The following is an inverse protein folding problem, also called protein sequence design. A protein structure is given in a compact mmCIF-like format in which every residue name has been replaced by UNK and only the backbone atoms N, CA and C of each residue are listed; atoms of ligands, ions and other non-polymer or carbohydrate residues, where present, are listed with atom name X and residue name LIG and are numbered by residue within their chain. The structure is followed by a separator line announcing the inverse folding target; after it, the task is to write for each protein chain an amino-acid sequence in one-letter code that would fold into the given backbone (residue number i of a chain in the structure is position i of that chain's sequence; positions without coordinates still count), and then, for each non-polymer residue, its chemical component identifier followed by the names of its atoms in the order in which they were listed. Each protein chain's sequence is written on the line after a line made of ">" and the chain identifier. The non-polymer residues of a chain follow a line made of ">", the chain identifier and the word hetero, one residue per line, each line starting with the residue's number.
data_IF_478167112349
#
_entry.id   IF_478167112349
#
_cell.length_a   1.000
_cell.length_b   1.000
_cell.length_c   1.000
_cell.angle_alpha   90.00
_cell.angle_beta   90.00
_cell.angle_gamma   90.00
#
_symmetry.space_group_name_H-M   'P 1'
#
loop_
_entity.id
_entity.type
_entity.pdbx_description
1 polymer ?
#
# COMPACT_ATOMS: atom_id res chain seq x y z
N UNK A 1 -10.00 -43.59 64.89
CA UNK A 1 -9.66 -44.50 64.90
C UNK A 1 -10.64 -44.40 66.18
N UNK A 2 -11.41 -45.64 66.73
CA UNK A 2 -11.17 -47.46 65.72
C UNK A 2 -12.48 -47.48 64.83
N UNK A 3 -11.68 -48.11 63.86
CA UNK A 3 -11.86 -49.58 63.73
C UNK A 3 -12.65 -50.41 64.08
N UNK A 4 -13.37 -51.73 63.12
CA UNK A 4 -13.22 -52.18 61.59
C UNK A 4 -13.79 -53.66 62.09
N UNK A 5 -14.33 -54.06 60.76
CA UNK A 5 -14.75 -55.33 60.33
C UNK A 5 -16.02 -56.06 60.15
N UNK A 6 -16.42 -56.02 58.98
CA UNK A 6 -16.41 -56.71 58.29
C UNK A 6 -17.52 -58.10 57.91
N UNK A 7 -18.35 -58.53 57.28
CA UNK A 7 -18.72 -59.83 56.71
C UNK A 7 -19.47 -59.99 55.37
N UNK A 8 -19.02 -60.37 54.52
CA UNK A 8 -19.62 -60.90 53.02
C UNK A 8 -20.60 -61.71 53.37
N UNK A 9 -21.53 -61.91 52.44
CA UNK A 9 -22.44 -63.37 51.19
C UNK A 9 -22.91 -62.93 50.17
N UNK A 10 -22.76 -63.28 49.51
CA UNK A 10 -23.56 -63.51 48.26
C UNK A 10 -24.49 -64.48 47.89
N UNK A 11 -25.23 -64.47 46.71
CA UNK A 11 -25.70 -65.52 46.20
C UNK A 11 -26.76 -65.00 44.88
N UNK A 12 -27.02 -64.90 44.55
CA UNK A 12 -26.77 -65.43 42.93
C UNK A 12 -28.18 -66.36 43.00
N UNK A 13 -29.57 -66.17 41.79
CA UNK A 13 -30.32 -67.18 41.31
C UNK A 13 -30.41 -66.31 39.65
N UNK A 14 -30.05 -67.29 38.92
CA UNK A 14 -30.18 -66.92 37.48
C UNK A 14 -31.68 -67.02 37.09
N UNK A 15 -32.43 -66.78 36.02
CA UNK A 15 -33.09 -67.42 34.61
C UNK A 15 -32.75 -66.75 33.52
N UNK A 16 -31.73 -66.65 32.98
CA UNK A 16 -32.39 -66.94 31.15
C UNK A 16 -33.92 -66.99 30.66
N UNK A 17 -33.90 -66.08 29.27
CA UNK A 17 -35.00 -66.23 28.22
C UNK A 17 -34.72 -65.75 27.23
N UNK A 18 -34.34 -67.16 26.34
CA UNK A 18 -33.71 -67.28 24.99
C UNK A 18 -35.52 -67.19 23.69
N UNK A 19 -35.73 -66.02 23.13
CA UNK A 19 -36.08 -66.26 21.41
C UNK A 19 -35.99 -65.41 20.51
N UNK A 20 -34.88 -65.83 20.05
CA UNK A 20 -35.18 -65.96 18.43
C UNK A 20 -35.99 -66.78 18.10
N UNK A 21 -36.23 -66.84 16.61
CA UNK A 21 -35.41 -66.58 15.28
C UNK A 21 -36.02 -66.78 14.04
N UNK A 22 -35.68 -66.75 13.00
CA UNK A 22 -35.80 -66.11 11.30
C UNK A 22 -35.27 -65.10 10.59
N UNK A 23 -34.40 -64.65 9.86
CA UNK A 23 -33.60 -65.52 8.89
C UNK A 23 -34.44 -64.36 7.57
N UNK A 24 -33.53 -64.15 6.85
CA UNK A 24 -33.42 -64.00 5.93
C UNK A 24 -31.57 -63.07 5.03
N UNK A 25 -30.83 -63.88 5.04
CA UNK A 25 -29.98 -64.06 4.06
C UNK A 25 -29.84 -63.17 2.53
N UNK A 26 -28.84 -62.41 2.80
CA UNK A 26 -27.90 -62.28 1.24
C UNK A 26 -26.35 -61.67 1.28
N UNK A 27 -26.05 -62.87 0.72
CA UNK A 27 -24.41 -63.28 1.06
C UNK A 27 -23.77 -62.10 -0.44
N UNK A 28 -22.35 -61.77 -0.24
CA UNK A 28 -21.52 -61.35 -1.02
C UNK A 28 -20.20 -60.92 -0.90
N UNK A 29 -19.39 -61.87 0.00
CA UNK A 29 -17.98 -61.85 0.07
C UNK A 29 -17.22 -62.50 -0.91
N UNK A 30 -16.26 -62.02 -1.50
CA UNK A 30 -15.19 -62.53 -2.06
C UNK A 30 -13.36 -61.62 -2.20
N UNK A 31 -12.64 -61.69 -1.09
CA UNK A 31 -11.16 -62.11 -0.96
C UNK A 31 -10.43 -60.97 -1.72
N UNK A 32 -9.64 -60.32 -0.71
CA UNK A 32 -8.17 -60.60 -0.76
C UNK A 32 -7.29 -60.78 -2.02
N UNK A 33 -6.12 -59.99 -1.39
CA UNK A 33 -4.97 -59.80 -2.66
C UNK A 33 -4.04 -58.66 -2.43
N UNK A 34 -3.14 -58.32 -2.10
CA UNK A 34 -1.98 -57.76 -1.79
C UNK A 34 -1.54 -57.52 -3.24
N UNK A 35 -0.94 -56.44 -3.82
CA UNK A 35 0.76 -56.20 -3.82
C UNK A 35 0.89 -54.70 -4.74
N UNK A 36 1.99 -54.58 -3.88
CA UNK A 36 3.08 -53.64 -4.94
C UNK A 36 3.60 -53.28 -6.52
N UNK A 37 3.80 -52.56 -7.03
CA UNK A 37 4.28 -51.75 -8.20
C UNK A 37 3.52 -51.33 -9.29
N UNK A 38 3.45 -50.35 -10.65
CA UNK A 38 4.02 -49.57 -11.41
C UNK A 38 3.35 -48.47 -11.33
N UNK A 39 4.12 -47.53 -11.68
CA UNK A 39 4.79 -46.90 -12.78
C UNK A 39 4.30 -46.87 -14.01
N UNK A 40 3.39 -46.05 -14.59
CA UNK A 40 3.54 -45.79 -16.13
C UNK A 40 2.18 -44.77 -15.86
N UNK A 41 2.62 -43.15 -15.36
CA UNK A 41 2.62 -42.69 -16.76
C UNK A 41 1.76 -41.98 -17.76
N UNK A 42 1.62 -40.86 -18.04
CA UNK A 42 0.39 -40.27 -18.97
C UNK A 42 -0.77 -39.85 -18.54
N UNK A 43 -1.39 -38.71 -17.99
CA UNK A 43 -1.31 -37.28 -18.70
C UNK A 43 -1.00 -36.11 -18.03
N UNK A 44 -0.48 -35.09 -18.50
CA UNK A 44 -0.27 -34.16 -17.97
C UNK A 44 -1.49 -33.30 -18.95
N UNK A 45 -2.29 -32.77 -18.25
CA UNK A 45 -3.27 -31.77 -18.95
C UNK A 45 -2.93 -30.70 -18.65
N UNK A 46 -3.55 -29.33 -19.81
CA UNK A 46 -3.11 -28.13 -19.53
C UNK A 46 -3.34 -26.96 -18.32
N UNK A 47 -2.27 -26.57 -17.84
CA UNK A 47 -2.33 -25.07 -17.05
C UNK A 47 -3.16 -24.15 -18.23
N UNK A 48 -3.88 -23.77 -17.90
CA UNK A 48 -4.31 -22.63 -18.36
C UNK A 48 -3.11 -21.02 -17.97
N UNK A 49 -1.94 -20.47 -18.00
CA UNK A 49 -2.02 -19.26 -17.37
C UNK A 49 -2.92 -17.78 -18.48
N UNK A 50 -2.53 -17.18 -17.67
CA UNK A 50 -3.26 -15.92 -18.51
C UNK A 50 -4.27 -15.20 -18.89
N UNK A 51 -4.76 -14.67 -18.10
CA UNK A 51 -5.95 -13.37 -18.03
C UNK A 51 -5.67 -12.17 -18.29
N UNK A 52 -5.72 -12.05 -20.16
CA UNK A 52 -5.40 -10.68 -20.76
C UNK A 52 -6.57 -9.94 -20.32
N UNK A 53 -6.48 -8.61 -19.58
CA UNK A 53 -6.79 -7.40 -19.59
C UNK A 53 -7.34 -6.66 -20.72
N UNK A 54 -8.03 -6.89 -21.59
CA UNK A 54 -8.48 -5.83 -22.70
C UNK A 54 -8.41 -4.17 -22.44
N UNK A 55 -7.71 -3.38 -22.58
CA UNK A 55 -7.92 -2.12 -22.23
C UNK A 55 -8.94 -1.51 -23.54
N UNK A 56 -9.72 -1.25 -23.33
CA UNK A 56 -11.01 -0.83 -24.07
C UNK A 56 -11.01 1.02 -24.02
N UNK A 57 -10.05 1.50 -24.93
CA UNK A 57 -10.14 2.79 -25.17
C UNK A 57 -11.65 3.66 -25.03
N UNK A 58 -11.46 4.02 -24.01
CA UNK A 58 -13.01 4.92 -24.01
C UNK A 58 -12.85 6.50 -25.00
N UNK A 59 -13.11 7.04 -25.65
CA UNK A 59 -13.05 8.03 -25.92
C UNK A 59 -13.64 9.71 -25.59
N UNK A 60 -12.24 10.50 -24.81
CA UNK A 60 -12.90 11.48 -24.58
C UNK A 60 -13.86 12.44 -24.90
N UNK A 61 -14.98 12.56 -23.76
CA UNK A 61 -16.23 13.68 -24.02
C UNK A 61 -15.31 14.66 -23.35
N UNK A 62 -14.83 15.94 -23.90
CA UNK A 62 -14.40 17.25 -23.41
C UNK A 62 -16.25 17.81 -23.06
N UNK A 63 -16.33 17.95 -21.85
CA UNK A 63 -17.72 18.32 -21.63
C UNK A 63 -17.24 20.49 -21.54
N UNK A 64 -17.86 20.93 -22.73
CA UNK A 64 -17.72 22.44 -23.27
C UNK A 64 -18.33 23.16 -21.61
N UNK A 65 -17.80 23.63 -20.57
CA UNK A 65 -18.56 24.89 -19.70
C UNK A 65 -18.54 26.10 -20.18
N UNK A 66 -19.31 26.91 -20.14
CA UNK A 66 -20.09 27.90 -20.80
C UNK A 66 -19.55 29.27 -19.80
N UNK A 67 -19.04 30.17 -20.45
CA UNK A 67 -18.41 31.66 -20.09
C UNK A 67 -19.17 32.22 -18.68
N UNK A 68 -17.89 32.87 -17.75
CA UNK A 68 -18.02 33.54 -17.16
C UNK A 68 -16.97 34.79 -17.26
N UNK A 69 -17.36 36.00 -17.13
CA UNK A 69 -17.28 37.01 -17.67
C UNK A 69 -15.72 37.90 -16.69
N UNK A 70 -14.84 38.33 -16.98
CA UNK A 70 -13.74 39.31 -16.79
C UNK A 70 -13.83 40.74 -16.00
N UNK A 71 -13.76 41.23 -15.14
CA UNK A 71 -13.17 42.34 -15.13
C UNK A 71 -11.62 42.88 -15.19
N UNK A 72 -12.09 43.77 -16.39
CA UNK A 72 -10.65 44.66 -16.25
C UNK A 72 -9.58 44.93 -15.39
N UNK A 73 -8.47 44.77 -15.61
CA UNK A 73 -7.47 45.42 -14.64
C UNK A 73 -6.66 45.83 -16.33
N UNK A 74 -6.12 47.38 -16.30
CA UNK A 74 -5.17 48.03 -16.90
C UNK A 74 -3.91 47.95 -17.44
N UNK A 75 -3.62 47.41 -18.53
CA UNK A 75 -2.36 47.59 -19.17
C UNK A 75 -1.72 49.14 -19.80
N UNK A 76 -0.54 49.24 -19.44
CA UNK A 76 -0.09 50.74 -19.95
C UNK A 76 0.44 50.92 -21.47
N UNK A 77 -0.11 51.95 -22.15
CA UNK A 77 0.24 52.13 -23.65
C UNK A 77 1.86 51.84 -23.85
N UNK A 78 2.11 51.01 -24.86
CA UNK A 78 3.51 51.41 -25.13
C UNK A 78 3.47 52.16 -26.50
N UNK A 79 4.59 53.56 -25.91
CA UNK A 79 4.63 54.72 -27.25
C UNK A 79 5.11 54.07 -28.15
N UNK A 80 4.75 54.19 -29.44
CA UNK A 80 5.40 54.30 -30.61
C UNK A 80 6.14 55.58 -31.23
N UNK A 81 7.32 55.55 -31.24
CA UNK A 81 7.68 57.16 -31.74
C UNK A 81 7.44 57.12 -33.56
N UNK A 82 6.36 58.33 -33.83
CA UNK A 82 6.06 58.55 -35.09
C UNK A 82 7.34 59.08 -35.88
N UNK A 83 7.75 58.88 -37.21
CA UNK A 83 8.70 59.40 -38.45
C UNK A 83 7.69 60.35 -38.52
N UNK A 84 7.93 61.76 -38.67
CA UNK A 84 7.99 62.45 -38.68
C UNK A 84 8.58 63.38 -40.20
N UNK A 85 8.18 62.90 -41.24
CA UNK A 85 8.72 63.93 -42.82
C UNK A 85 7.68 65.28 -42.65
N UNK A 86 8.32 66.68 -42.49
CA UNK A 86 8.07 67.41 -43.32
C UNK A 86 9.13 68.70 -42.80
N UNK A 87 9.43 69.12 -44.27
CA UNK A 87 9.68 70.26 -44.50
C UNK A 87 9.02 71.76 -44.33
N UNK A 88 10.02 72.88 -44.46
CA UNK A 88 10.19 73.72 -45.32
C UNK A 88 11.34 74.48 -45.52
N UNK A 89 11.71 74.44 -46.51
CA UNK A 89 12.26 75.58 -47.60
C UNK A 89 13.14 77.10 -47.41
N UNK A 90 14.20 76.50 -48.07
CA UNK A 90 15.10 78.33 -48.30
C UNK A 90 15.49 79.56 -47.80
N UNK A 91 16.86 79.68 -48.28
CA UNK A 91 17.57 80.43 -48.71
C UNK A 91 18.85 80.43 -49.34
N UNK A 92 19.69 80.53 -50.32
CA UNK A 92 21.01 80.24 -50.87
C UNK A 92 22.41 80.95 -50.59
N UNK A 93 23.74 80.19 -51.46
CA UNK A 93 24.50 80.58 -51.44
C UNK A 93 25.97 81.01 -50.66
N UNK A 94 26.67 80.48 -50.58
CA UNK A 94 27.89 80.60 -51.45
C UNK A 94 28.51 79.88 -52.17
N UNK A 95 28.78 79.28 -53.54
CA UNK A 95 30.31 78.01 -53.47
C UNK A 95 31.24 78.72 -53.55
N UNK A 96 32.18 78.27 -52.63
CA UNK A 96 33.53 78.49 -52.49
C UNK A 96 34.37 77.73 -53.09
N UNK A 97 35.26 76.96 -54.82
CA UNK A 97 35.95 76.15 -55.38
C UNK A 97 37.27 76.85 -54.78
N UNK A 98 37.26 75.35 -53.59
CA UNK A 98 38.59 75.11 -53.12
C UNK A 98 39.59 74.00 -53.91
N UNK A 99 40.35 74.58 -54.39
CA UNK A 99 41.17 73.12 -55.59
C UNK A 99 41.64 72.68 -54.49
N UNK A 100 41.65 70.32 -54.97
CA UNK A 100 42.52 69.96 -54.21
C UNK A 100 43.57 70.13 -54.02
N UNK A 101 44.58 69.96 -53.15
CA UNK A 101 45.80 69.80 -52.87
C UNK A 101 46.50 68.76 -52.66
N UNK A 102 46.71 68.11 -53.77
CA UNK A 102 47.36 66.51 -53.44
C UNK A 102 47.93 66.32 -51.97
N UNK A 103 47.82 65.74 -51.37
CA UNK A 103 48.45 64.98 -50.22
C UNK A 103 48.81 63.30 -50.47
N UNK A 104 49.96 63.11 -50.27
CA UNK A 104 50.79 62.13 -50.58
C UNK A 104 49.68 60.99 -49.89
N UNK A 105 49.56 59.90 -51.13
CA UNK A 105 48.76 58.76 -50.80
C UNK A 105 49.33 57.99 -49.33
N UNK A 106 49.32 57.67 -48.26
CA UNK A 106 50.28 57.56 -47.37
C UNK A 106 50.00 55.21 -47.69
N UNK A 107 50.58 54.92 -47.65
CA UNK A 107 50.56 53.15 -47.88
C UNK A 107 49.83 52.68 -47.00
N UNK A 108 48.58 52.15 -47.06
CA UNK A 108 47.92 51.72 -46.15
C UNK A 108 48.86 49.87 -46.17
N UNK A 109 49.26 50.18 -44.93
CA UNK A 109 49.89 49.20 -44.42
C UNK A 109 48.69 47.79 -43.77
N UNK A 110 48.68 47.20 -44.34
CA UNK A 110 47.35 46.39 -43.69
C UNK A 110 47.58 46.00 -42.36
N UNK A 111 46.94 46.37 -42.13
CA UNK A 111 46.63 46.00 -40.46
C UNK A 111 45.68 44.67 -40.44
N UNK A 112 46.01 43.29 -40.65
CA UNK A 112 45.11 42.56 -40.51
C UNK A 112 44.82 42.53 -39.38
N UNK A 113 43.30 42.77 -39.46
CA UNK A 113 42.07 42.82 -38.68
C UNK A 113 42.60 41.61 -37.53
N UNK A 114 43.30 41.33 -37.03
CA UNK A 114 42.74 40.41 -36.04
C UNK A 114 41.60 40.43 -35.60
N UNK A 115 40.97 39.00 -35.68
CA UNK A 115 39.15 39.05 -34.95
C UNK A 115 39.48 39.14 -33.19
N UNK A 116 39.29 39.85 -32.86
CA UNK A 116 39.32 40.04 -31.11
C UNK A 116 37.90 39.07 -31.12
N UNK A 117 38.60 37.82 -30.64
CA UNK A 117 37.86 37.36 -30.18
C UNK A 117 37.24 37.56 -28.81
N UNK A 118 35.85 37.98 -28.72
CA UNK A 118 34.94 38.67 -27.39
C UNK A 118 35.31 37.31 -26.41
N UNK A 119 36.42 37.04 -26.08
CA UNK A 119 36.31 35.53 -24.66
C UNK A 119 35.70 35.98 -23.78
N UNK A 120 34.17 35.62 -23.74
CA UNK A 120 32.84 35.84 -22.70
C UNK A 120 34.15 35.02 -21.71
N UNK A 121 34.45 35.71 -20.85
CA UNK A 121 35.03 35.37 -18.98
C UNK A 121 34.30 34.98 -18.55
N UNK A 122 33.52 33.38 -18.36
CA UNK A 122 32.41 33.00 -17.43
C UNK A 122 33.66 32.91 -16.40
N UNK A 123 32.46 33.77 -15.65
CA UNK A 123 32.72 33.99 -14.19
C UNK A 123 32.99 32.52 -13.67
N UNK A 124 33.74 32.22 -12.66
CA UNK A 124 34.91 31.21 -12.19
C UNK A 124 33.04 30.26 -10.78
N UNK A 125 32.18 31.44 -10.74
CA UNK A 125 31.38 31.18 -9.93
C UNK A 125 30.40 30.45 -10.28
N UNK A 126 30.68 30.94 -11.82
CA UNK A 126 29.50 29.68 -12.33
C UNK A 126 29.75 28.24 -12.80
N UNK A 127 30.61 27.53 -12.98
CA UNK A 127 30.93 26.36 -12.79
C UNK A 127 30.77 25.68 -11.05
N UNK A 128 31.23 26.45 -10.43
CA UNK A 128 31.29 26.29 -9.06
C UNK A 128 29.32 26.20 -8.44
N UNK A 129 28.97 27.33 -9.20
CA UNK A 129 27.07 27.27 -8.53
C UNK A 129 26.36 26.13 -9.21
N UNK A 130 27.08 25.86 -10.69
CA UNK A 130 26.52 24.22 -11.29
C UNK A 130 26.73 23.52 -10.73
N UNK A 131 27.63 22.96 -10.00
CA UNK A 131 28.57 21.78 -9.35
C UNK A 131 27.82 21.91 -8.27
N UNK A 132 27.61 22.81 -7.52
CA UNK A 132 26.85 22.91 -6.49
C UNK A 132 25.28 22.22 -6.08
N UNK A 133 24.65 22.83 -7.33
CA UNK A 133 23.31 22.38 -7.60
C UNK A 133 23.15 21.00 -8.18
N UNK A 134 24.12 20.67 -8.77
CA UNK A 134 24.19 19.23 -9.03
C UNK A 134 24.62 18.19 -8.29
N UNK A 135 25.26 19.03 -6.82
CA UNK A 135 25.38 18.01 -5.88
C UNK A 135 24.09 17.75 -5.04
N UNK A 136 23.49 18.76 -5.26
CA UNK A 136 21.99 19.46 -4.12
C UNK A 136 21.27 18.43 -4.88
N UNK A 137 20.92 17.93 -6.09
CA UNK A 137 20.44 17.35 -6.81
C UNK A 137 20.32 15.78 -6.72
N UNK A 138 21.71 15.27 -6.89
CA UNK A 138 22.19 14.52 -6.41
C UNK A 138 22.03 13.87 -4.67
N UNK A 139 21.62 14.61 -4.30
CA UNK A 139 21.54 14.81 -2.78
C UNK A 139 19.91 14.81 -2.28
N UNK A 140 19.08 15.08 -3.33
CA UNK A 140 17.63 15.42 -3.08
C UNK A 140 17.59 13.75 -3.64
N UNK A 141 17.88 13.19 -4.50
CA UNK A 141 17.41 12.04 -5.41
C UNK A 141 17.73 11.12 -5.00
N UNK A 142 18.80 11.32 -4.07
CA UNK A 142 19.57 9.80 -3.68
C UNK A 142 18.84 9.70 -2.27
N UNK A 143 18.64 10.76 -1.42
CA UNK A 143 17.64 10.55 -0.47
C UNK A 143 16.33 9.92 -0.66
N UNK A 144 15.50 10.17 -1.72
CA UNK A 144 14.26 9.31 -2.03
C UNK A 144 14.53 7.93 -2.47
N UNK A 145 15.88 8.09 -2.94
CA UNK A 145 16.10 6.28 -3.49
C UNK A 145 16.29 5.67 -1.96
N UNK A 146 17.25 6.06 -1.69
CA UNK A 146 17.64 5.25 -0.23
C UNK A 146 15.96 4.93 0.78
N UNK A 147 14.81 5.89 0.84
CA UNK A 147 13.84 5.68 1.64
C UNK A 147 13.22 4.37 0.87
N UNK A 148 13.14 4.93 -0.53
CA UNK A 148 12.81 3.53 -1.60
C UNK A 148 13.01 2.44 -1.28
N UNK A 149 14.62 2.11 -1.13
CA UNK A 149 15.68 1.09 -1.08
C UNK A 149 14.89 0.35 0.42
N UNK A 150 14.70 1.22 1.62
CA UNK A 150 14.51 0.90 2.93
C UNK A 150 13.11 0.33 2.80
N UNK A 151 12.23 0.62 2.09
CA UNK A 151 10.91 0.33 2.24
C UNK A 151 10.57 -1.06 1.09
N UNK A 152 11.38 -1.34 0.13
CA UNK A 152 11.68 -2.64 -0.84
C UNK A 152 11.86 -4.12 -0.16
N UNK A 153 13.22 -3.30 0.45
CA UNK A 153 14.07 -3.92 0.96
C UNK A 153 13.06 -5.02 2.36
N UNK A 154 12.64 -4.28 2.93
CA UNK A 154 11.37 -4.42 4.35
C UNK A 154 10.49 -5.63 3.72
N UNK A 155 9.39 -4.59 1.98
CA UNK A 155 8.98 -5.77 1.51
C UNK A 155 9.33 -7.21 1.04
N UNK A 156 10.50 -7.38 0.80
CA UNK A 156 11.18 -8.45 0.58
C UNK A 156 11.50 -9.37 1.42
N UNK A 157 11.84 -8.78 2.58
CA UNK A 157 12.35 -9.54 3.70
C UNK A 157 11.67 -10.30 4.49
N UNK A 158 10.12 -8.96 4.51
CA UNK A 158 9.22 -9.05 5.41
C UNK A 158 7.35 -10.16 4.46
N UNK A 159 7.67 -9.77 3.41
CA UNK A 159 6.22 -9.97 2.69
C UNK A 159 5.25 -8.64 2.88
N UNK A 160 4.74 -8.12 1.96
CA UNK A 160 3.56 -7.43 2.06
C UNK A 160 2.04 -8.00 1.70
N UNK A 161 0.99 -8.14 2.30
CA UNK A 161 0.47 -7.72 3.84
C UNK A 161 1.52 -7.66 5.25
N UNK A 162 1.66 -6.92 5.89
CA UNK A 162 2.07 -7.49 7.18
C UNK A 162 1.16 -8.23 7.74
N UNK A 163 1.46 -9.25 8.42
CA UNK A 163 0.57 -9.95 9.09
C UNK A 163 1.29 -9.97 10.84
N UNK A 164 0.51 -9.87 11.50
CA UNK A 164 0.35 -9.99 13.34
C UNK A 164 -0.35 -11.09 13.50
N UNK A 165 0.38 -12.24 14.34
CA UNK A 165 -0.02 -13.43 14.80
C UNK A 165 0.09 -13.77 16.32
N UNK A 166 -0.93 -14.17 17.14
CA UNK A 166 -0.99 -14.23 18.39
C UNK A 166 -1.89 -15.44 19.26
N UNK A 167 -1.63 -16.25 19.78
CA UNK A 167 -2.12 -17.39 20.30
C UNK A 167 -2.66 -16.63 21.86
N UNK A 168 -4.14 -16.70 21.94
CA UNK A 168 -4.85 -16.03 22.76
C UNK A 168 -6.15 -17.42 23.36
N UNK A 169 -6.36 -17.49 25.08
CA UNK A 169 -7.63 -18.38 25.63
C UNK A 169 -8.76 -17.10 25.73
N UNK A 170 -9.32 -16.79 24.61
CA UNK A 170 -10.78 -16.02 24.83
C UNK A 170 -11.73 -16.40 25.38
N UNK A 171 -12.27 -17.86 25.38
CA UNK A 171 -13.51 -18.73 25.69
C UNK A 171 -14.16 -19.31 24.55
N UNK A 172 -13.19 -19.39 23.36
CA UNK A 172 -14.40 -20.06 22.51
C UNK A 172 -14.51 -21.34 21.77
N UNK A 173 -15.43 -21.78 21.91
CA UNK A 173 -15.40 -23.41 21.52
C UNK A 173 -14.48 -24.29 22.75
N UNK A 174 -13.58 -24.78 22.13
CA UNK A 174 -13.19 -25.27 23.55
C UNK A 174 -11.44 -25.43 23.44
N UNK A 175 -11.39 -23.49 23.59
CA UNK A 175 -9.94 -22.90 23.75
C UNK A 175 -9.85 -23.71 25.44
N UNK A 176 -7.95 -23.52 25.06
CA UNK A 176 -7.56 -23.76 26.81
C UNK A 176 -6.40 -23.09 27.05
N UNK A 177 -5.40 -22.84 27.82
CA UNK A 177 -3.80 -23.02 27.70
C UNK A 177 -2.90 -23.61 27.46
N UNK A 178 -4.02 -25.04 26.81
CA UNK A 178 -3.19 -26.53 26.46
C UNK A 178 -3.26 -26.20 24.53
N UNK A 179 -4.66 -25.48 23.92
CA UNK A 179 -4.92 -25.70 22.64
C UNK A 179 -5.40 -23.84 22.74
N UNK A 180 -4.80 -23.05 22.59
CA UNK A 180 -5.36 -21.64 22.43
C UNK A 180 -5.70 -21.63 21.22
N UNK A 181 -6.87 -20.39 21.10
CA UNK A 181 -7.08 -19.71 19.62
C UNK A 181 -6.09 -19.05 19.48
N UNK A 182 -5.92 -19.74 17.64
CA UNK A 182 -4.39 -18.90 17.38
C UNK A 182 -4.98 -17.70 16.42
N UNK A 183 -4.52 -16.34 16.33
CA UNK A 183 -5.12 -15.52 16.00
C UNK A 183 -4.49 -14.51 14.34
N UNK A 184 -4.73 -14.15 13.34
CA UNK A 184 -3.75 -14.02 12.31
C UNK A 184 -4.71 -12.64 12.57
N UNK A 185 -3.73 -10.97 12.09
CA UNK A 185 -4.34 -10.10 11.79
C UNK A 185 -3.73 -9.30 10.43
N UNK A 186 -4.31 -8.92 9.62
CA UNK A 186 -4.14 -8.37 8.72
C UNK A 186 -4.33 -7.12 8.02
N UNK A 187 -3.87 -6.20 7.62
CA UNK A 187 -4.11 -5.31 6.33
C UNK A 187 -4.23 -5.77 5.61
N UNK A 188 -5.86 -5.94 4.88
CA UNK A 188 -5.81 -6.74 3.78
C UNK A 188 -6.92 -5.21 2.67
N UNK A 189 -6.08 -4.47 1.79
CA UNK A 189 -6.61 -3.80 1.08
C UNK A 189 -7.51 -2.36 2.15
N UNK A 190 -6.27 -1.74 2.88
CA UNK A 190 -6.78 -0.72 3.74
C UNK A 190 -7.88 -1.01 4.56
N UNK A 191 -8.21 -2.43 4.99
CA UNK A 191 -9.20 -3.16 5.88
C UNK A 191 -8.25 -3.82 6.61
N UNK A 192 -8.81 -3.42 8.24
CA UNK A 192 -8.10 -4.32 8.73
C UNK A 192 -9.26 -6.00 9.11
N UNK A 193 -8.24 -7.07 8.94
CA UNK A 193 -9.33 -8.60 8.84
C UNK A 193 -8.51 -9.57 9.80
N UNK A 194 -9.39 -9.92 10.57
CA UNK A 194 -8.66 -11.03 12.00
C UNK A 194 -9.51 -12.41 11.42
N UNK A 195 -8.43 -13.40 11.23
CA UNK A 195 -9.36 -14.56 11.15
C UNK A 195 -8.55 -15.33 12.69
N UNK A 196 -9.82 -16.06 13.16
CA UNK A 196 -9.43 -16.55 14.43
C UNK A 196 -9.50 -18.37 14.03
N UNK A 197 -8.61 -19.04 14.63
CA UNK A 197 -8.46 -20.53 14.62
C UNK A 197 -9.44 -20.81 16.12
N UNK A 198 -10.15 -21.44 16.21
CA UNK A 198 -11.07 -21.85 17.19
C UNK A 198 -10.54 -22.66 17.77
N UNK A 199 -9.27 -22.89 19.35
CA UNK A 199 -8.58 -23.95 19.67
C UNK A 199 -7.49 -24.39 19.06
N UNK A 200 -7.21 -23.46 18.13
CA UNK A 200 -6.08 -23.83 16.91
C UNK A 200 -6.31 -24.83 15.76
N UNK A 201 -7.80 -25.05 15.65
CA UNK A 201 -8.17 -25.80 14.25
C UNK A 201 -8.42 -25.03 13.61
N UNK A 202 -8.04 -24.81 11.98
CA UNK A 202 -8.50 -24.08 11.23
C UNK A 202 -9.61 -24.59 10.65
N UNK A 203 -10.11 -25.83 10.51
CA UNK A 203 -11.64 -25.84 10.22
C UNK A 203 -12.67 -25.61 10.99
N UNK A 204 -12.26 -24.44 11.88
CA UNK A 204 -12.93 -24.01 12.77
C UNK A 204 -12.69 -22.53 12.78
N UNK A 205 -12.13 -21.89 11.21
CA UNK A 205 -11.78 -20.67 11.42
C UNK A 205 -12.82 -19.83 10.93
N UNK A 206 -13.00 -18.61 11.91
CA UNK A 206 -13.72 -17.21 11.90
C UNK A 206 -12.94 -16.20 11.33
N UNK A 207 -13.49 -15.13 10.73
CA UNK A 207 -13.34 -13.77 9.92
C UNK A 207 -13.95 -12.50 10.50
N UNK A 208 -13.45 -11.89 10.83
CA UNK A 208 -13.66 -10.75 11.79
C UNK A 208 -12.89 -9.51 10.90
N UNK A 209 -13.88 -8.70 10.10
CA UNK A 209 -13.80 -7.73 9.41
C UNK A 209 -13.80 -6.08 10.27
N UNK A 210 -12.87 -4.96 10.47
CA UNK A 210 -13.02 -4.28 11.22
C UNK A 210 -13.82 -3.03 10.65
N UNK A 211 -15.09 -2.69 10.79
CA UNK A 211 -16.09 -1.74 10.49
C UNK A 211 -15.52 -0.36 10.35
N UNK A 212 -13.81 -0.09 9.79
CA UNK A 212 -13.40 1.23 9.97
C UNK A 212 -12.60 0.53 8.64
N UNK A 213 -12.38 1.97 7.54
CA UNK A 213 -11.78 2.14 6.11
C UNK A 213 -10.28 2.97 6.97
N UNK A 214 -8.80 2.14 6.31
CA UNK A 214 -7.67 2.28 6.88
C UNK A 214 -7.51 4.10 5.96
N UNK A 215 -7.89 5.54 5.97
CA UNK A 215 -7.55 6.04 5.38
C UNK A 215 -6.01 6.83 5.57
N UNK A 216 -5.48 7.87 4.91
CA UNK A 216 -4.52 8.24 4.72
C UNK A 216 -2.93 7.86 4.39
N UNK A 217 -1.89 8.62 4.42
CA UNK A 217 -0.68 7.82 3.68
C UNK A 217 -0.37 6.81 4.45
N UNK A 218 0.14 6.01 3.43
CA UNK A 218 1.06 4.83 4.11
C UNK A 218 -0.21 3.65 4.99
N UNK A 219 -1.63 4.21 4.91
CA UNK A 219 -2.44 3.44 4.98
C UNK A 219 -2.57 1.70 4.81
N UNK A 220 -2.00 2.03 3.15
CA UNK A 220 -1.86 0.62 2.93
C UNK A 220 -1.02 -0.66 3.40
N UNK A 221 -0.02 0.33 3.91
CA UNK A 221 0.96 -0.85 4.37
C UNK A 221 1.32 -0.58 6.42
N UNK A 222 0.21 0.06 7.03
CA UNK A 222 -0.20 0.32 8.35
C UNK A 222 -0.41 -1.18 8.80
N UNK A 223 0.51 -2.05 9.26
CA UNK A 223 0.21 -2.86 11.11
C UNK A 223 -0.95 -2.78 11.23
N UNK A 224 -1.38 -4.18 11.42
CA UNK A 224 -2.34 -4.50 12.68
C UNK A 224 -2.33 -5.47 13.18
N UNK A 225 -2.25 -4.96 14.75
CA UNK A 225 -2.44 -5.87 15.79
C UNK A 225 -3.26 -5.84 16.54
N UNK A 226 -3.37 -7.26 17.70
CA UNK A 226 -4.03 -7.73 18.59
C UNK A 226 -4.01 -7.62 20.20
N UNK A 227 -5.06 -6.73 20.97
CA UNK A 227 -5.17 -6.83 22.10
C UNK A 227 -6.15 -7.33 22.60
N UNK A 228 -5.85 -8.74 23.84
CA UNK A 228 -6.91 -8.96 24.58
C UNK A 228 -7.20 -8.65 25.67
N UNK A 229 -8.77 -8.10 26.05
CA UNK A 229 -9.00 -7.63 27.57
C UNK A 229 -10.27 -7.44 27.78
N UNK A 230 -10.47 -7.75 28.95
CA UNK A 230 -12.28 -7.18 29.21
C UNK A 230 -12.02 -5.89 29.20
N UNK A 231 -13.39 -5.16 28.17
CA UNK A 231 -13.24 -3.57 28.09
C UNK A 231 -14.77 -3.20 28.59
N UNK A 232 -15.45 -4.14 28.46
CA UNK A 232 -17.18 -4.39 29.07
C UNK A 232 -17.42 -4.40 30.41
N UNK A 233 -16.40 -4.99 31.26
CA UNK A 233 -16.54 -5.31 32.87
C UNK A 233 -17.31 -6.69 32.43
N UNK A 234 -17.45 -7.70 31.63
CA UNK A 234 -18.26 -8.58 31.72
C UNK A 234 -17.88 -9.83 31.82
N UNK A 235 -16.39 -9.72 32.47
CA UNK A 235 -15.22 -11.01 32.79
C UNK A 235 -14.71 -11.92 31.25
N UNK A 236 -15.32 -11.25 30.03
CA UNK A 236 -15.02 -11.79 28.69
C UNK A 236 -13.71 -11.34 28.42
N UNK A 237 -12.65 -11.70 27.53
CA UNK A 237 -11.53 -11.20 26.74
C UNK A 237 -12.61 -10.67 25.42
N UNK A 238 -12.22 -9.31 25.53
CA UNK A 238 -12.65 -8.63 23.87
C UNK A 238 -11.36 -8.52 23.59
N UNK A 239 -11.39 -8.12 22.20
CA UNK A 239 -10.55 -7.93 20.80
C UNK A 239 -10.58 -6.47 20.86
N UNK A 240 -9.25 -6.06 21.21
CA UNK A 240 -9.28 -4.56 20.41
C UNK A 240 -8.10 -4.76 19.26
N UNK A 241 -8.92 -4.11 17.81
CA UNK A 241 -7.34 -4.11 16.89
C UNK A 241 -6.95 -2.78 16.70
N UNK A 242 -5.40 -3.00 17.10
CA UNK A 242 -4.36 -1.60 17.15
C UNK A 242 -3.92 -1.43 15.08
N UNK A 243 -4.55 -0.46 14.75
CA UNK A 243 -4.13 -0.12 13.38
C UNK A 243 -2.91 1.07 13.28
N UNK A 244 -1.63 0.59 13.20
CA UNK A 244 -0.77 1.76 13.18
C UNK A 244 -0.39 2.42 12.06
N UNK A 245 -0.70 3.98 11.92
CA UNK A 245 -0.66 4.71 11.07
C UNK A 245 0.61 5.73 11.17
N UNK A 246 1.37 6.56 10.38
CA UNK A 246 2.25 7.13 10.95
C UNK A 246 1.96 8.14 11.87
N UNK A 247 0.74 8.84 11.46
CA UNK A 247 -0.17 10.25 12.56
C UNK A 247 -0.51 9.77 13.18
N UNK A 248 -0.89 8.99 14.02
CA UNK A 248 -2.04 8.39 14.49
C UNK A 248 -2.60 7.03 14.58
N UNK A 249 -2.55 6.61 15.66
CA UNK A 249 -3.22 5.10 15.93
C UNK A 249 -5.08 5.03 16.18
N UNK A 250 -5.12 4.17 14.95
CA UNK A 250 -6.83 3.90 15.13
C UNK A 250 -7.13 2.63 15.94
N UNK A 251 -8.02 2.76 16.44
CA UNK A 251 -8.65 1.55 17.16
C UNK A 251 -10.10 0.97 16.64
N UNK A 252 -10.29 -0.43 16.97
CA UNK A 252 -11.59 -0.97 16.61
C UNK A 252 -11.48 -1.85 17.38
N UNK A 253 -12.61 -2.11 18.32
CA UNK A 253 -13.20 -2.92 19.60
C UNK A 253 -14.19 -3.93 19.11
N UNK A 254 -14.15 -5.34 19.44
CA UNK A 254 -15.04 -6.55 19.10
C UNK A 254 -15.03 -7.25 20.50
N UNK A 255 -16.42 -7.02 20.70
CA UNK A 255 -16.88 -7.42 22.57
C UNK A 255 -16.76 -8.86 22.07
N UNK A 256 -16.86 -9.81 22.90
CA UNK A 256 -17.09 -11.00 22.95
C UNK A 256 -18.38 -11.79 23.44
N UNK A 257 -19.12 -12.78 22.89
CA UNK A 257 -20.19 -12.74 22.84
C UNK A 257 -20.41 -13.97 23.71
N UNK A 258 -19.24 -14.70 23.72
CA UNK A 258 -19.10 -16.23 24.54
C UNK A 258 -19.22 -17.56 23.88
N UNK A 259 -19.26 -16.57 22.18
CA UNK A 259 -18.92 -17.92 21.52
C UNK A 259 -17.82 -17.41 19.61
N UNK A 260 -17.97 -16.32 19.94
CA UNK A 260 -17.22 -15.26 19.02
C UNK A 260 -17.16 -13.72 18.97
N UNK A 261 -16.64 -12.72 18.61
CA UNK A 261 -16.39 -11.55 18.34
C UNK A 261 -17.76 -11.13 17.81
N UNK A 262 -18.09 -10.09 18.10
CA UNK A 262 -18.92 -9.00 17.24
C UNK A 262 -18.29 -7.80 17.82
N UNK A 263 -18.66 -6.81 16.57
CA UNK A 263 -18.09 -5.59 16.39
C UNK A 263 -18.62 -4.62 17.74
N UNK A 264 -18.41 -4.06 18.01
CA UNK A 264 -18.87 -2.92 19.11
C UNK A 264 -19.66 -1.97 18.61
N UNK A 265 -21.12 -1.46 19.73
CA UNK A 265 -21.65 -0.22 19.06
C UNK A 265 -21.95 0.75 20.40
N UNK A 266 -22.59 2.15 19.63
CA UNK A 266 -22.72 2.77 20.39
C UNK A 266 -23.13 2.52 21.62
N UNK A 267 -23.90 1.96 21.48
CA UNK A 267 -24.98 1.25 22.92
C UNK A 267 -24.14 0.67 24.18
N UNK A 268 -22.71 0.06 23.59
CA UNK A 268 -21.56 -0.54 24.53
C UNK A 268 -21.04 0.23 25.52
N UNK A 269 -21.06 -0.25 26.37
CA UNK A 269 -20.13 0.47 27.47
C UNK A 269 -18.27 0.10 27.48
N UNK A 270 -17.33 1.34 26.71
CA UNK A 270 -16.42 0.92 26.80
C UNK A 270 -15.45 1.68 27.14
N UNK A 271 -14.15 0.58 28.45
CA UNK A 271 -13.51 1.56 28.64
C UNK A 271 -12.00 1.38 28.24
N UNK A 272 -11.23 1.78 27.61
CA UNK A 272 -9.96 1.41 26.81
C UNK A 272 -8.67 1.92 27.90
#
# INVERSE_FOLDING_TARGET
>A
MPRRKIRSSSLEYSTTNDSSPRNTRIEGRYTSGSRFNAVDDILEDSRPHTSVVRLSQQPSQVNRTTAASFPTTTVPQRRQAATTNDLPRQAPRTTTYQPPKNAPRQPKRNAASRPSATHHRIHWLLPLGVGMLAMLAIWITGSWALTWAHQVSDDVHYGNPRTYQVDATVGHGTDATTHPSHFVAINLNRQAVVFEMVAGDPAKSISYVAPIYIAGDGGDKAPVTLEFRDVNGDGKLDMIIHIHLPAQEQLSVFLNDGNKFRPSTNNDKIHL
#
